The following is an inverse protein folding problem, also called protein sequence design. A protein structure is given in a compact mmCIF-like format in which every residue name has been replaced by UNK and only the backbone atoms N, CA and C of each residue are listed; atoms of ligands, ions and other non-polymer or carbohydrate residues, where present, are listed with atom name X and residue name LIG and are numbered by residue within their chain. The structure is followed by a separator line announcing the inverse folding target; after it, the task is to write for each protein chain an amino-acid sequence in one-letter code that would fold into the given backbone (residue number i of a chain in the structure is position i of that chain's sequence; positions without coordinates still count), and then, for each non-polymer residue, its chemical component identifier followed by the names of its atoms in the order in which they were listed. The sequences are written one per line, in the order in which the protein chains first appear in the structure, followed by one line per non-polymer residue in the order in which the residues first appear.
data_IF_564320106285
#
_entry.id   IF_564320106285
#
_cell.length_a   1.000
_cell.length_b   1.000
_cell.length_c   1.000
_cell.angle_alpha   90.00
_cell.angle_beta   90.00
_cell.angle_gamma   90.00
#
_symmetry.space_group_name_H-M   'P 1'
#
loop_
_entity.id
_entity.type
_entity.pdbx_description
1 polymer ?
#
# COMPACT_ATOMS: atom_id res chain seq x y z
N UNK A 1 58.50 -3.90 68.01
CA UNK A 1 57.56 -3.76 69.67
C UNK A 1 56.49 -4.08 68.91
N UNK A 2 56.03 -4.91 68.57
CA UNK A 2 54.48 -4.92 69.81
C UNK A 2 53.11 -4.45 69.58
N UNK A 3 52.36 -4.98 69.18
CA UNK A 3 50.70 -5.09 69.70
C UNK A 3 50.50 -4.24 71.03
N UNK A 4 49.05 -4.36 71.29
CA UNK A 4 48.13 -4.71 70.92
C UNK A 4 46.83 -4.11 71.25
N UNK A 5 45.99 -4.62 70.26
CA UNK A 5 43.94 -4.53 70.88
C UNK A 5 42.92 -4.86 69.73
N UNK A 6 43.04 -6.59 70.13
CA UNK A 6 42.07 -7.10 70.62
C UNK A 6 40.69 -6.69 70.68
N UNK A 7 39.44 -6.90 70.00
CA UNK A 7 39.11 -8.21 70.74
C UNK A 7 38.20 -8.99 69.72
N UNK A 8 38.44 -9.99 69.53
CA UNK A 8 37.62 -10.93 68.58
C UNK A 8 36.56 -11.54 69.19
N UNK A 9 35.23 -11.42 68.45
CA UNK A 9 34.73 -12.53 68.27
C UNK A 9 34.00 -13.66 69.36
N UNK A 10 32.44 -13.72 68.79
CA UNK A 10 31.58 -15.05 68.88
C UNK A 10 29.91 -14.77 68.42
N UNK A 11 29.81 -15.11 67.69
CA UNK A 11 28.74 -16.28 66.92
C UNK A 11 28.16 -16.49 67.96
N UNK A 12 26.72 -16.64 67.19
CA UNK A 12 25.95 -17.81 66.57
C UNK A 12 25.28 -17.34 65.77
N UNK A 13 25.06 -18.03 64.49
CA UNK A 13 23.83 -17.92 63.31
C UNK A 13 23.00 -18.88 64.11
N UNK A 14 21.64 -18.70 64.17
CA UNK A 14 20.45 -18.68 63.89
C UNK A 14 19.43 -19.02 62.33
N UNK A 15 20.79 -19.93 61.81
CA UNK A 15 19.52 -20.70 60.84
C UNK A 15 18.09 -20.08 60.17
N UNK A 16 17.97 -19.80 58.81
CA UNK A 16 17.83 -20.70 57.89
C UNK A 16 16.23 -20.57 57.08
N UNK A 17 16.10 -20.08 55.81
CA UNK A 17 14.82 -20.71 55.00
C UNK A 17 13.49 -20.54 55.35
N UNK A 18 13.09 -19.60 54.40
CA UNK A 18 11.97 -19.81 53.50
C UNK A 18 11.38 -18.33 53.38
N UNK A 19 11.28 -17.57 52.26
CA UNK A 19 10.56 -18.56 50.50
C UNK A 19 10.75 -17.65 49.74
N UNK A 20 11.04 -18.24 48.50
CA UNK A 20 11.18 -17.46 47.58
C UNK A 20 10.14 -17.23 46.55
N UNK A 21 10.46 -15.68 46.42
CA UNK A 21 9.82 -14.67 45.70
C UNK A 21 10.47 -13.99 44.20
N UNK A 22 9.71 -15.06 42.91
CA UNK A 22 10.30 -14.84 41.72
C UNK A 22 10.25 -13.16 40.99
N UNK A 23 11.48 -12.58 40.80
CA UNK A 23 11.12 -11.48 39.90
C UNK A 23 9.99 -11.91 38.32
N UNK A 24 9.57 -10.85 37.93
CA UNK A 24 8.57 -11.29 36.65
C UNK A 24 9.18 -11.01 35.26
N UNK A 25 9.56 -12.22 34.34
CA UNK A 25 10.11 -12.63 33.54
C UNK A 25 9.10 -11.48 32.83
N UNK A 26 10.01 -10.48 31.73
CA UNK A 26 9.52 -9.70 30.94
C UNK A 26 9.34 -11.37 29.82
N UNK A 27 7.89 -11.50 29.26
CA UNK A 27 7.49 -12.54 28.13
C UNK A 27 8.24 -11.60 26.80
N UNK A 28 8.55 -11.85 25.62
CA UNK A 28 8.60 -11.36 24.17
C UNK A 28 7.18 -11.06 24.26
N UNK A 29 7.31 -9.96 23.44
CA UNK A 29 5.58 -9.55 22.93
C UNK A 29 6.14 -10.55 21.31
N UNK A 30 5.53 -11.93 21.15
CA UNK A 30 5.91 -12.98 20.26
C UNK A 30 4.21 -12.49 19.85
N UNK A 31 3.73 -11.85 19.02
CA UNK A 31 2.25 -12.74 17.92
C UNK A 31 1.54 -11.31 17.81
N UNK A 32 2.00 -10.80 16.35
CA UNK A 32 1.43 -10.38 15.48
C UNK A 32 -0.02 -10.94 15.07
N UNK A 33 -1.05 -10.84 15.99
CA UNK A 33 -2.12 -11.67 15.78
C UNK A 33 -2.97 -10.91 14.59
N UNK A 34 -2.67 -11.87 13.86
CA UNK A 34 -3.51 -11.80 12.07
C UNK A 34 -4.79 -11.25 12.56
N UNK A 35 -4.87 -10.37 12.55
CA UNK A 35 -6.28 -10.12 12.31
C UNK A 35 -7.36 -10.35 11.34
N UNK A 36 -7.83 -11.82 11.38
CA UNK A 36 -8.81 -12.05 10.30
C UNK A 36 -10.08 -11.81 11.01
N UNK A 37 -10.22 -10.32 10.21
CA UNK A 37 -11.70 -9.72 9.64
C UNK A 37 -12.34 -10.52 9.22
N UNK A 38 -13.02 -11.25 11.04
CA UNK A 38 -13.92 -12.17 10.27
C UNK A 38 -15.11 -11.59 10.25
N UNK A 39 -15.26 -10.71 9.02
CA UNK A 39 -16.52 -11.38 7.89
C UNK A 39 -17.13 -11.73 7.31
N UNK A 40 -18.00 -12.43 8.26
CA UNK A 40 -19.36 -13.55 8.17
C UNK A 40 -20.50 -12.25 7.19
N UNK A 41 -20.25 -11.71 6.39
CA UNK A 41 -20.81 -11.02 5.28
C UNK A 41 -20.21 -11.91 3.66
N UNK A 42 -21.21 -12.80 3.02
CA UNK A 42 -21.30 -12.54 1.88
C UNK A 42 -20.99 -11.82 0.73
N UNK A 43 -19.55 -12.07 0.78
CA UNK A 43 -19.43 -11.15 -0.52
C UNK A 43 -20.15 -10.72 -1.36
N UNK A 44 -20.57 -9.37 -2.32
CA UNK A 44 -21.85 -8.88 -2.61
C UNK A 44 -21.35 -9.79 -4.26
N UNK A 45 -22.38 -10.54 -4.74
CA UNK A 45 -22.31 -11.10 -6.30
C UNK A 45 -21.96 -9.71 -6.82
N UNK A 46 -20.78 -9.64 -7.71
CA UNK A 46 -20.42 -9.09 -8.81
C UNK A 46 -21.43 -8.72 -9.78
N UNK A 47 -22.13 -7.34 -10.22
CA UNK A 47 -22.91 -7.03 -11.11
C UNK A 47 -22.62 -7.70 -12.68
N UNK A 48 -23.22 -8.37 -13.16
CA UNK A 48 -23.35 -9.57 -14.50
C UNK A 48 -23.96 -8.64 -15.70
N UNK A 49 -23.68 -9.29 -17.06
CA UNK A 49 -23.99 -8.90 -18.02
C UNK A 49 -23.92 -9.58 -19.15
N UNK A 50 -24.74 -10.17 -19.81
CA UNK A 50 -24.64 -10.57 -21.30
C UNK A 50 -23.91 -10.38 -22.21
N UNK A 51 -23.00 -11.81 -22.62
CA UNK A 51 -22.33 -11.38 -23.88
C UNK A 51 -23.15 -11.84 -24.73
N UNK A 52 -23.26 -9.95 -25.96
CA UNK A 52 -23.41 -10.11 -27.12
C UNK A 52 -23.37 -10.85 -28.40
N UNK A 53 -22.59 -12.21 -27.97
CA UNK A 53 -21.85 -12.54 -28.82
C UNK A 53 -22.59 -14.00 -28.97
N UNK A 54 -22.36 -14.65 -27.73
CA UNK A 54 -23.02 -15.73 -27.22
C UNK A 54 -23.69 -15.55 -25.73
N UNK A 55 -24.53 -15.38 -25.77
CA UNK A 55 -25.48 -14.95 -24.30
C UNK A 55 -25.54 -15.20 -22.97
N UNK A 56 -24.06 -15.64 -22.69
CA UNK A 56 -23.71 -15.97 -21.32
C UNK A 56 -24.17 -14.98 -20.45
N UNK A 57 -23.98 -14.89 -19.67
CA UNK A 57 -23.53 -14.42 -18.61
C UNK A 57 -22.50 -14.35 -17.57
N UNK A 58 -21.77 -12.86 -17.56
CA UNK A 58 -20.24 -12.39 -17.40
C UNK A 58 -20.49 -11.45 -16.58
N UNK A 59 -19.70 -11.47 -15.54
CA UNK A 59 -19.47 -10.12 -14.91
C UNK A 59 -18.32 -8.79 -15.60
N UNK A 60 -19.10 -7.85 -15.13
CA UNK A 60 -18.95 -6.72 -15.89
C UNK A 60 -17.34 -6.34 -15.71
N UNK A 61 -16.88 -6.83 -15.04
CA UNK A 61 -14.84 -6.89 -15.38
C UNK A 61 -14.02 -7.41 -15.74
N UNK A 62 -14.93 -8.53 -16.47
CA UNK A 62 -14.20 -9.53 -17.21
C UNK A 62 -14.41 -9.07 -18.77
N UNK A 63 -13.12 -9.24 -19.48
CA UNK A 63 -13.25 -8.75 -20.60
C UNK A 63 -11.43 -9.95 -21.02
N UNK A 64 -11.23 -10.58 -22.25
CA UNK A 64 -12.64 -11.35 -22.94
C UNK A 64 -13.66 -12.23 -22.75
N UNK A 65 -14.65 -12.58 -23.59
CA UNK A 65 -15.78 -13.47 -22.97
C UNK A 65 -14.87 -14.61 -22.58
N UNK A 66 -15.09 -15.36 -21.33
CA UNK A 66 -15.13 -16.80 -20.78
C UNK A 66 -15.34 -17.83 -21.87
N UNK A 67 -16.87 -17.87 -22.73
CA UNK A 67 -17.18 -18.81 -23.65
C UNK A 67 -16.74 -18.90 -25.02
N UNK A 68 -17.06 -17.59 -26.00
CA UNK A 68 -16.69 -16.82 -27.25
C UNK A 68 -15.42 -16.27 -27.22
N UNK A 69 -14.74 -16.13 -26.24
CA UNK A 69 -13.64 -15.04 -26.36
C UNK A 69 -13.63 -13.56 -27.03
N UNK A 70 -14.70 -13.43 -26.96
CA UNK A 70 -15.19 -11.76 -27.83
C UNK A 70 -14.89 -10.48 -26.96
N UNK A 71 -13.94 -9.56 -27.18
CA UNK A 71 -13.64 -8.73 -26.56
C UNK A 71 -15.18 -7.61 -26.13
N UNK A 72 -15.02 -7.44 -25.02
CA UNK A 72 -16.13 -7.10 -24.40
C UNK A 72 -15.67 -5.57 -24.30
N UNK A 73 -16.48 -4.40 -23.85
CA UNK A 73 -16.08 -3.18 -23.41
C UNK A 73 -15.97 -3.39 -21.69
N UNK A 74 -15.13 -2.24 -21.30
CA UNK A 74 -15.88 -1.97 -19.92
C UNK A 74 -15.81 -0.95 -19.57
N UNK A 75 -16.80 -1.05 -18.45
CA UNK A 75 -17.25 0.04 -17.66
C UNK A 75 -16.35 1.14 -17.16
N UNK A 76 -16.33 2.93 -17.79
CA UNK A 76 -15.15 3.72 -17.18
C UNK A 76 -14.82 3.72 -15.74
N UNK A 77 -15.74 3.54 -15.09
CA UNK A 77 -15.96 3.58 -14.26
C UNK A 77 -15.62 2.36 -12.99
N UNK A 78 -15.06 1.42 -13.55
CA UNK A 78 -14.26 0.28 -12.66
C UNK A 78 -12.91 0.31 -11.84
N UNK A 79 -12.83 0.30 -10.96
CA UNK A 79 -11.98 0.78 -9.99
C UNK A 79 -10.69 0.06 -10.91
N UNK A 80 -9.17 0.49 -10.22
CA UNK A 80 -7.96 0.00 -10.69
C UNK A 80 -8.28 -1.52 -10.19
N UNK A 81 -8.27 -2.01 -9.23
CA UNK A 81 -8.29 -3.29 -8.72
C UNK A 81 -9.08 -4.61 -9.17
N UNK A 82 -10.41 -4.24 -9.77
CA UNK A 82 -11.38 -4.50 -10.40
C UNK A 82 -10.62 -4.99 -11.88
N UNK A 83 -10.16 -3.95 -12.59
CA UNK A 83 -9.42 -4.14 -13.49
C UNK A 83 -8.01 -4.94 -13.88
N UNK A 84 -7.82 -5.36 -12.58
CA UNK A 84 -6.16 -6.17 -12.34
C UNK A 84 -6.42 -6.86 -11.89
N UNK A 85 -8.15 -7.94 -11.56
CA UNK A 85 -8.43 -9.39 -10.66
C UNK A 85 -8.24 -9.56 -9.34
N UNK A 86 -7.80 -7.99 -8.94
CA UNK A 86 -7.49 -7.75 -7.19
C UNK A 86 -8.51 -8.19 -6.63
N UNK A 87 -10.33 -7.32 -6.99
CA UNK A 87 -11.21 -7.33 -5.95
C UNK A 87 -12.24 -7.88 -7.17
N UNK A 88 -13.17 -8.17 -6.52
CA UNK A 88 -14.72 -8.06 -7.50
C UNK A 88 -15.94 -6.46 -7.43
N UNK A 89 -15.97 -6.22 -8.29
CA UNK A 89 -17.03 -4.89 -8.34
C UNK A 89 -17.86 -5.15 -7.56
N UNK A 90 -18.95 -3.99 -6.88
CA UNK A 90 -20.01 -3.86 -5.53
C UNK A 90 -20.78 -3.17 -6.69
N UNK A 91 -22.18 -3.21 -6.96
CA UNK A 91 -22.88 -2.55 -7.22
C UNK A 91 -23.56 -1.71 -6.02
N UNK A 92 -24.14 -0.38 -6.32
CA UNK A 92 -24.49 0.13 -5.88
C UNK A 92 -26.38 0.44 -5.90
N UNK A 93 -26.72 0.09 -6.85
CA UNK A 93 -27.45 0.44 -7.83
C UNK A 93 -27.25 1.08 -8.90
N UNK A 94 -28.53 0.99 -10.22
CA UNK A 94 -28.94 1.79 -11.11
C UNK A 94 -27.18 1.64 -12.00
N UNK A 95 -26.49 0.80 -12.05
CA UNK A 95 -25.45 0.61 -12.77
C UNK A 95 -24.43 0.79 -12.06
N UNK A 96 -24.16 1.73 -11.07
CA UNK A 96 -23.13 2.46 -10.43
C UNK A 96 -22.20 1.45 -9.82
N UNK A 97 -21.39 1.45 -9.23
CA UNK A 97 -20.21 0.96 -8.94
C UNK A 97 -19.90 1.49 -7.42
N UNK A 98 -20.02 0.57 -6.40
CA UNK A 98 -19.80 1.30 -5.33
C UNK A 98 -18.15 0.54 -4.51
N UNK A 99 -17.04 1.48 -5.37
CA UNK A 99 -15.96 1.56 -4.99
C UNK A 99 -15.67 1.51 -3.64
N UNK A 100 -15.95 2.34 -2.54
CA UNK A 100 -15.41 2.80 -1.12
C UNK A 100 -16.05 1.10 -0.66
N UNK A 101 -16.90 0.68 -1.29
CA UNK A 101 -17.85 -0.76 -0.44
C UNK A 101 -16.41 -1.66 -0.98
N UNK A 102 -16.28 -1.76 -2.28
CA UNK A 102 -15.54 -2.95 -2.86
C UNK A 102 -14.21 -2.98 -2.05
N UNK A 103 -13.24 -1.77 -1.92
CA UNK A 103 -12.52 -1.57 -1.09
C UNK A 103 -12.27 -2.05 0.30
N UNK A 104 -13.14 -1.84 1.14
CA UNK A 104 -13.57 -2.30 2.48
C UNK A 104 -13.49 -3.80 2.54
N UNK A 105 -13.66 -4.60 1.45
CA UNK A 105 -13.04 -5.97 1.59
C UNK A 105 -11.79 -6.61 1.14
N UNK A 106 -10.85 -5.40 1.24
CA UNK A 106 -9.75 -5.64 0.95
C UNK A 106 -8.83 -5.02 2.56
N UNK A 107 -7.48 -5.68 2.49
CA UNK A 107 -6.59 -5.40 3.23
C UNK A 107 -6.18 -3.91 3.36
N UNK A 108 -6.62 -3.47 4.24
CA UNK A 108 -6.27 -2.18 4.78
C UNK A 108 -6.86 -1.49 3.70
N UNK A 109 -8.24 -1.46 3.23
CA UNK A 109 -9.15 -0.53 2.23
C UNK A 109 -8.41 -0.52 0.84
N UNK A 110 -8.09 -1.30 0.79
CA UNK A 110 -6.82 -1.66 -0.95
C UNK A 110 -5.53 -1.31 -0.49
N UNK A 111 -5.08 -0.29 0.17
CA UNK A 111 -3.84 -0.11 0.60
C UNK A 111 -2.74 -0.69 0.50
N UNK A 112 -3.07 -1.63 1.13
CA UNK A 112 -1.91 -3.19 1.26
C UNK A 112 -2.10 -4.29 0.09
N UNK A 113 -1.21 -4.01 -0.58
CA UNK A 113 -1.14 -4.75 -2.15
C UNK A 113 0.30 -6.23 -1.71
N UNK A 114 -0.17 -7.11 -2.20
CA UNK A 114 0.97 -8.11 -2.61
C UNK A 114 1.23 -7.60 -4.32
N UNK A 115 2.71 -6.88 -4.01
CA UNK A 115 3.67 -6.88 -5.29
C UNK A 115 3.58 -7.92 -6.45
N UNK A 116 4.14 -9.17 -5.69
CA UNK A 116 3.89 -10.36 -6.54
C UNK A 116 2.77 -10.66 -6.93
N UNK A 117 1.47 -10.59 -6.51
CA UNK A 117 0.00 -10.61 -6.90
C UNK A 117 -0.42 -10.17 -8.33
N UNK A 118 0.09 -8.55 -7.52
CA UNK A 118 -0.15 -7.22 -8.77
C UNK A 118 0.35 -7.62 -9.80
N UNK A 119 2.00 -8.40 -10.21
CA UNK A 119 2.37 -8.32 -11.38
C UNK A 119 1.77 -9.54 -11.88
N UNK A 120 1.28 -10.42 -11.03
CA UNK A 120 1.09 -11.79 -11.91
C UNK A 120 -0.07 -11.44 -12.80
N UNK A 121 -0.97 -10.75 -12.01
CA UNK A 121 -2.35 -10.65 -12.35
C UNK A 121 -2.40 -9.42 -13.96
N UNK A 122 -1.29 -8.72 -13.55
CA UNK A 122 -1.19 -7.44 -14.94
C UNK A 122 -0.29 -8.35 -15.95
N UNK A 123 0.02 -9.52 -15.64
CA UNK A 123 0.97 -9.94 -17.19
C UNK A 123 0.02 -10.94 -17.91
N UNK A 124 -1.27 -11.31 -16.66
CA UNK A 124 -2.30 -12.32 -17.33
C UNK A 124 -3.15 -11.24 -17.86
N UNK A 125 -3.52 -10.14 -17.42
CA UNK A 125 -4.60 -9.45 -18.43
C UNK A 125 -3.94 -8.49 -19.16
N UNK A 126 -2.09 -8.68 -19.41
CA UNK A 126 -1.55 -8.07 -20.67
C UNK A 126 -1.93 -8.82 -21.75
N UNK A 127 -1.58 -10.37 -21.47
CA UNK A 127 -1.84 -11.51 -22.10
C UNK A 127 -3.11 -12.03 -22.84
N UNK A 128 -4.17 -11.78 -21.89
CA UNK A 128 -5.36 -11.59 -22.65
C UNK A 128 -5.36 -10.56 -23.48
N UNK A 129 -5.45 -9.35 -23.39
CA UNK A 129 -5.80 -8.06 -23.75
C UNK A 129 -4.73 -7.40 -24.89
N UNK A 130 -3.65 -8.10 -25.03
CA UNK A 130 -2.81 -7.45 -26.11
C UNK A 130 -3.16 -7.21 -27.57
N UNK A 131 -2.87 -6.32 -28.13
CA UNK A 131 -3.38 -5.89 -29.77
C UNK A 131 -3.09 -6.87 -30.02
N UNK A 132 -1.67 -7.37 -30.53
CA UNK A 132 -1.56 -8.58 -31.49
C UNK A 132 -2.51 -9.93 -31.46
N UNK A 133 -3.22 -10.19 -30.53
CA UNK A 133 -3.87 -11.43 -30.51
C UNK A 133 -5.31 -11.29 -31.55
N UNK A 134 -5.64 -9.60 -31.20
CA UNK A 134 -6.81 -9.27 -32.25
C UNK A 134 -6.37 -8.33 -33.73
N UNK A 135 -5.27 -8.61 -34.08
CA UNK A 135 -4.71 -8.33 -35.32
C UNK A 135 -5.65 -8.81 -36.43
N UNK A 136 -5.86 -10.37 -36.42
CA UNK A 136 -7.26 -11.13 -37.83
C UNK A 136 -8.57 -10.42 -37.21
N UNK A 137 -8.62 -9.53 -36.37
CA UNK A 137 -10.26 -9.33 -35.91
C UNK A 137 -10.62 -7.62 -36.39
N UNK A 138 -10.24 -7.22 -37.44
CA UNK A 138 -10.30 -6.24 -37.99
C UNK A 138 -9.69 -4.93 -37.35
N UNK A 139 -9.91 -3.67 -37.67
CA UNK A 139 -8.99 -1.72 -36.98
C UNK A 139 -9.91 -1.93 -35.80
N UNK A 140 -11.19 -1.81 -35.51
CA UNK A 140 -11.89 -1.78 -34.54
C UNK A 140 -11.96 -2.44 -33.17
N UNK A 141 -11.86 -3.68 -33.33
CA UNK A 141 -11.45 -4.45 -32.51
C UNK A 141 -9.83 -4.66 -31.83
N UNK A 142 -8.94 -4.42 -32.68
CA UNK A 142 -7.68 -3.91 -32.23
C UNK A 142 -7.67 -2.49 -31.65
N UNK A 143 -8.22 -1.71 -31.95
CA UNK A 143 -8.37 -0.20 -31.25
C UNK A 143 -8.88 -0.87 -29.90
N UNK A 144 -9.51 -1.11 -29.79
CA UNK A 144 -10.18 -1.59 -28.20
C UNK A 144 -9.46 -2.20 -27.30
N UNK A 145 -8.62 -3.39 -28.09
CA UNK A 145 -8.08 -4.07 -27.49
C UNK A 145 -6.52 -2.72 -26.60
N UNK A 146 -5.96 -2.40 -27.94
CA UNK A 146 -5.17 -1.31 -27.33
C UNK A 146 -5.67 -0.02 -26.02
N UNK A 147 -6.46 0.31 -26.31
CA UNK A 147 -7.33 1.03 -25.40
C UNK A 147 -7.81 0.50 -24.11
N UNK A 148 -7.75 -1.19 -23.60
CA UNK A 148 -8.18 -1.91 -22.52
C UNK A 148 -6.59 -2.28 -22.20
N UNK A 149 -5.75 -2.06 -22.91
CA UNK A 149 -4.29 -3.01 -22.72
C UNK A 149 -3.57 -1.31 -21.84
N UNK A 150 -4.17 -0.32 -22.64
CA UNK A 150 -3.66 1.07 -21.71
C UNK A 150 -3.80 1.35 -20.97
N UNK A 151 -5.62 0.58 -20.40
CA UNK A 151 -5.87 1.09 -18.74
C UNK A 151 -5.58 -0.06 -18.02
N UNK A 152 -5.38 -1.28 -18.30
CA UNK A 152 -4.24 -1.85 -17.81
C UNK A 152 -3.12 -2.00 -16.90
N UNK A 153 -2.01 -1.09 -17.98
CA UNK A 153 -1.06 -0.33 -18.17
C UNK A 153 -0.95 0.33 -16.61
N UNK A 154 -1.82 1.45 -16.89
CA UNK A 154 -2.45 2.52 -15.90
C UNK A 154 -2.93 2.10 -14.71
N UNK A 155 -3.54 1.24 -14.60
CA UNK A 155 -4.18 0.70 -13.53
C UNK A 155 -2.53 0.11 -12.67
N UNK A 156 -1.91 -0.99 -13.43
CA UNK A 156 -0.66 -1.44 -12.54
C UNK A 156 0.39 -0.50 -12.06
N UNK A 157 0.30 0.84 -13.08
CA UNK A 157 1.42 1.90 -12.79
C UNK A 157 1.03 2.75 -11.36
N UNK A 158 -0.80 2.75 -11.49
CA UNK A 158 -0.64 3.44 -10.72
C UNK A 158 -1.11 2.64 -9.12
N UNK A 159 -1.13 1.44 -8.83
CA UNK A 159 -1.31 0.57 -8.30
C UNK A 159 -0.02 -0.19 -7.65
N UNK A 160 0.95 -0.05 -8.42
CA UNK A 160 2.58 -1.04 -8.36
C UNK A 160 3.32 0.50 -7.51
N UNK A 161 3.02 2.09 -7.46
CA UNK A 161 3.85 3.09 -6.86
C UNK A 161 2.91 3.45 -5.72
N UNK A 162 3.23 3.55 -4.34
CA UNK A 162 3.10 3.24 -3.17
C UNK A 162 2.18 5.05 -3.34
N UNK A 163 2.85 5.84 -3.64
CA UNK A 163 2.18 7.30 -3.54
C UNK A 163 1.10 7.95 -4.47
N UNK A 164 1.26 6.96 -5.42
CA UNK A 164 -0.22 7.20 -6.57
C UNK A 164 -1.15 6.47 -6.32
N UNK A 165 -1.00 5.07 -5.46
CA UNK A 165 -2.08 4.47 -4.57
C UNK A 165 -2.87 4.89 -3.85
N UNK A 166 -1.76 5.53 -3.13
CA UNK A 166 -1.85 6.84 -2.14
C UNK A 166 -3.37 7.84 -2.65
N UNK A 167 -3.04 8.28 -3.57
CA UNK A 167 -3.84 9.50 -4.63
C UNK A 167 -5.11 9.07 -4.95
N UNK A 168 -4.92 8.04 -5.65
CA UNK A 168 -5.86 7.17 -6.02
C UNK A 168 -6.82 7.10 -5.24
N UNK A 169 -6.69 6.33 -3.95
CA UNK A 169 -7.91 5.84 -2.92
C UNK A 169 -8.38 7.18 -2.07
N UNK A 170 -7.58 8.36 -2.02
CA UNK A 170 -7.54 9.75 -1.71
C UNK A 170 -8.95 10.38 -2.88
N UNK A 171 -8.95 10.17 -3.86
CA UNK A 171 -9.49 10.46 -4.73
C UNK A 171 -11.02 10.04 -4.80
N UNK A 172 -11.39 8.52 -4.67
CA UNK A 172 -12.25 7.53 -4.21
C UNK A 172 -12.96 8.62 -3.17
N UNK A 173 -12.90 8.76 -2.07
CA UNK A 173 -12.88 9.58 -0.89
C UNK A 173 -13.03 10.57 -1.25
N UNK A 174 -13.16 11.13 -2.46
CA UNK A 174 -13.37 12.66 -2.69
C UNK A 174 -12.46 13.99 -2.19
N UNK A 175 -11.17 13.28 -1.67
CA UNK A 175 -10.03 13.77 -0.84
C UNK A 175 -8.92 13.79 -1.71
N UNK A 176 -8.78 14.25 -2.83
CA UNK A 176 -8.04 14.02 -4.19
C UNK A 176 -6.54 15.46 -3.39
N UNK A 177 -5.41 14.93 -3.81
CA UNK A 177 -4.62 16.12 -3.36
C UNK A 177 -4.07 16.61 -4.61
N UNK A 178 -3.46 17.84 -4.27
CA UNK A 178 -3.57 18.56 -5.66
C UNK A 178 -1.85 18.85 -5.58
N UNK A 179 -1.19 19.21 -6.41
CA UNK A 179 0.17 19.35 -7.06
C UNK A 179 0.66 20.51 -5.75
N UNK A 180 -0.26 21.47 -5.64
CA UNK A 180 -0.16 23.17 -5.25
C UNK A 180 -0.22 22.39 -3.48
N UNK A 181 -0.94 21.84 -3.44
CA UNK A 181 -0.97 21.39 -2.28
C UNK A 181 0.24 21.49 -0.78
N UNK A 182 0.51 22.21 -0.06
CA UNK A 182 1.21 22.36 0.99
C UNK A 182 1.70 21.35 2.43
N UNK A 183 2.75 21.45 2.26
CA UNK A 183 3.06 21.16 3.59
C UNK A 183 2.48 22.01 4.49
N UNK A 184 1.40 21.72 5.72
CA UNK A 184 0.91 22.43 6.82
C UNK A 184 1.32 22.22 8.01
N UNK A 185 2.79 20.91 8.38
CA UNK A 185 3.67 20.42 9.48
C UNK A 185 4.62 21.85 9.08
N UNK A 186 5.43 22.43 10.09
CA UNK A 186 6.62 23.45 10.07
C UNK A 186 7.62 22.45 10.55
N UNK A 187 7.72 21.62 11.32
CA UNK A 187 8.54 21.04 11.26
C UNK A 187 8.90 19.64 10.44
N UNK A 188 7.99 19.25 10.18
CA UNK A 188 8.77 18.78 8.47
C UNK A 188 8.95 19.25 7.21
N UNK A 189 8.12 20.69 7.31
CA UNK A 189 9.54 21.27 6.44
C UNK A 189 10.54 21.70 6.10
N UNK A 190 10.64 22.25 7.36
CA UNK A 190 12.15 22.69 7.75
C UNK A 190 13.01 21.19 7.51
N UNK A 191 12.55 19.69 8.06
CA UNK A 191 13.25 18.74 7.83
C UNK A 191 13.65 18.55 6.36
N UNK A 192 12.47 18.63 5.58
CA UNK A 192 12.60 18.69 4.25
C UNK A 192 13.83 19.37 3.43
N UNK A 193 13.65 20.74 4.06
CA UNK A 193 14.40 22.09 3.34
C UNK A 193 16.17 21.40 4.03
N UNK A 194 16.04 21.09 4.96
CA UNK A 194 17.56 20.74 5.80
C UNK A 194 18.60 19.62 4.83
N UNK A 195 17.46 18.65 4.62
CA UNK A 195 17.83 17.41 3.42
C UNK A 195 18.17 18.03 1.91
N UNK A 196 17.49 19.23 1.53
CA UNK A 196 17.39 19.43 0.28
C UNK A 196 19.26 20.26 0.54
N UNK A 197 19.06 20.28 1.58
CA UNK A 197 20.41 21.50 1.46
C UNK A 197 21.49 20.86 1.85
N UNK A 198 21.72 19.67 2.65
CA UNK A 198 22.79 18.71 2.56
C UNK A 198 23.06 17.40 1.26
N UNK A 199 21.59 17.82 0.52
CA UNK A 199 21.83 17.18 -0.44
C UNK A 199 22.23 17.67 -1.69
N UNK A 200 21.92 19.52 -1.64
CA UNK A 200 22.96 20.48 -2.59
C UNK A 200 24.45 20.26 -1.84
N UNK A 201 24.90 20.64 -0.66
CA UNK A 201 25.86 20.76 -0.38
C UNK A 201 27.10 19.44 -0.55
N UNK A 202 26.32 18.57 -0.75
CA UNK A 202 27.21 17.07 -0.61
C UNK A 202 28.46 16.64 -2.04
N UNK A 203 29.32 16.72 -1.83
CA UNK A 203 30.56 16.37 -2.55
C UNK A 203 30.93 15.33 -3.10
N UNK A 204 30.25 14.17 -2.32
CA UNK A 204 30.93 12.84 -2.58
C UNK A 204 29.53 11.84 -2.85
N UNK A 205 29.68 10.80 -3.75
CA UNK A 205 28.63 9.97 -3.76
C UNK A 205 28.52 9.09 -2.36
N UNK A 206 29.58 8.68 -1.20
CA UNK A 206 29.07 8.60 -0.12
C UNK A 206 28.13 9.59 1.10
N UNK A 207 28.32 10.82 0.43
CA UNK A 207 27.72 11.53 1.30
C UNK A 207 25.81 11.43 0.63
N UNK A 208 25.55 11.76 -0.68
CA UNK A 208 24.26 11.60 -1.28
C UNK A 208 23.71 9.81 -0.67
N UNK A 209 24.71 8.90 -0.65
CA UNK A 209 24.34 7.68 -0.37
C UNK A 209 23.79 7.60 1.24
N UNK A 210 24.62 8.22 1.63
CA UNK A 210 24.00 8.97 2.89
C UNK A 210 22.62 9.13 3.11
N UNK A 211 22.27 10.55 2.57
CA UNK A 211 21.15 10.89 2.35
C UNK A 211 20.04 10.10 1.79
N UNK A 212 20.36 9.59 0.70
CA UNK A 212 19.27 8.34 0.42
C UNK A 212 19.11 7.54 1.37
N UNK A 213 19.66 6.99 2.42
CA UNK A 213 19.62 5.87 3.44
C UNK A 213 18.64 6.22 4.19
N UNK A 214 18.76 7.54 5.13
CA UNK A 214 18.09 8.66 5.79
C UNK A 214 16.31 8.68 5.14
N UNK A 215 16.32 9.32 4.09
CA UNK A 215 15.65 9.62 3.03
C UNK A 215 14.40 8.52 3.21
N UNK A 216 15.29 7.15 2.66
CA UNK A 216 14.38 5.50 2.40
C UNK A 216 13.96 5.12 3.95
N UNK A 217 14.66 5.43 5.08
CA UNK A 217 13.87 5.42 6.00
C UNK A 217 12.55 6.05 6.88
N UNK A 218 12.56 7.44 6.26
CA UNK A 218 11.53 8.09 6.94
C UNK A 218 10.48 7.81 5.44
N UNK A 219 10.58 7.28 4.44
CA UNK A 219 9.53 7.10 3.39
C UNK A 219 8.89 5.84 3.69
N UNK A 220 9.88 4.72 4.76
CA UNK A 220 9.00 3.51 4.70
C UNK A 220 8.54 3.76 6.35
N UNK A 221 8.89 4.75 6.95
CA UNK A 221 8.01 5.34 8.00
C UNK A 221 6.54 5.72 7.84
N UNK A 222 6.47 7.00 6.80
CA UNK A 222 5.48 7.38 6.17
C UNK A 222 4.47 6.22 5.70
N UNK A 223 5.14 5.41 4.94
CA UNK A 223 4.30 3.88 4.47
C UNK A 223 3.25 3.59 5.58
N UNK A 224 4.24 3.03 6.65
CA UNK A 224 3.63 2.41 8.10
C UNK A 224 2.94 3.02 8.07
N UNK A 225 3.02 4.37 8.54
CA UNK A 225 1.50 5.68 9.21
C UNK A 225 0.15 5.64 7.93
N UNK A 226 0.54 5.39 6.51
CA UNK A 226 -0.42 5.39 5.64
C UNK A 226 -1.03 4.01 6.12
N UNK A 227 -0.41 2.80 6.11
CA UNK A 227 -0.81 1.90 6.37
C UNK A 227 -1.98 1.10 8.11
N UNK A 228 -1.26 2.24 8.55
CA UNK A 228 -1.90 2.11 9.96
C UNK A 228 -3.22 3.31 9.58
N UNK A 229 -3.13 4.24 8.47
CA UNK A 229 -4.70 5.04 8.54
C UNK A 229 -5.48 4.81 8.07
N UNK A 230 -4.96 3.49 6.65
CA UNK A 230 -5.86 2.95 5.62
C UNK A 230 -6.88 1.81 6.54
N UNK A 231 -6.28 1.35 7.54
CA UNK A 231 -6.89 0.00 8.46
C UNK A 231 -7.38 0.35 9.28
N UNK A 232 -7.98 1.82 9.64
CA UNK A 232 -9.05 2.05 11.05
C UNK A 232 -10.15 1.45 9.93
N UNK A 233 -11.39 1.63 10.62
CA UNK A 233 -12.71 1.18 10.32
C UNK A 233 -13.58 2.57 11.30
N UNK A 234 -14.27 3.47 9.97
CA UNK A 234 -13.51 4.40 8.74
C UNK A 234 -11.90 4.13 8.72
N UNK A 235 -11.47 4.37 7.50
CA UNK A 235 -9.75 5.09 7.49
C UNK A 235 -9.94 6.40 7.48
N UNK A 236 -9.34 6.74 8.11
CA UNK A 236 -8.26 7.94 8.39
C UNK A 236 -8.09 8.60 7.24
N UNK A 237 -8.93 9.24 6.40
CA UNK A 237 -8.74 10.06 5.11
C UNK A 237 -8.13 11.32 5.29
N UNK A 238 -8.47 11.81 6.46
CA UNK A 238 -7.34 13.00 6.60
C UNK A 238 -5.68 13.52 6.86
N UNK A 239 -5.48 12.20 7.77
CA UNK A 239 -4.11 11.68 7.89
C UNK A 239 -3.71 11.19 7.15
N UNK A 240 -4.22 10.19 6.05
CA UNK A 240 -3.70 9.85 4.54
C UNK A 240 -3.44 11.03 3.92
N UNK A 241 -4.62 11.83 3.66
CA UNK A 241 -3.89 13.06 3.11
C UNK A 241 -2.80 13.73 3.40
N UNK A 242 -2.42 13.92 4.41
CA UNK A 242 -1.68 14.52 5.38
C UNK A 242 -0.09 14.21 4.67
N UNK A 243 0.07 12.90 4.84
CA UNK A 243 0.83 11.77 4.97
C UNK A 243 1.38 11.39 3.52
N UNK A 244 0.14 12.02 2.55
CA UNK A 244 0.13 11.34 0.92
C UNK A 244 1.25 12.81 0.15
N UNK A 245 1.05 13.84 1.19
CA UNK A 245 1.57 15.33 1.05
C UNK A 245 3.23 15.33 1.12
N UNK A 246 3.43 14.47 2.44
CA UNK A 246 4.55 14.28 2.96
C UNK A 246 5.57 13.09 2.11
N UNK A 247 4.73 12.43 1.94
CA UNK A 247 4.88 11.39 0.71
C UNK A 247 6.12 11.75 -0.52
N UNK A 248 5.35 12.41 -1.03
CA UNK A 248 5.47 13.18 -2.48
C UNK A 248 7.05 14.16 -2.39
N UNK A 249 7.11 14.78 -1.23
CA UNK A 249 8.07 15.70 -0.55
C UNK A 249 9.34 14.77 -0.94
N UNK A 250 9.61 13.73 0.44
CA UNK A 250 10.51 12.78 0.38
C UNK A 250 11.04 12.02 -1.01
N UNK A 251 10.00 11.72 -1.29
CA UNK A 251 10.15 10.90 -3.04
C UNK A 251 11.02 11.89 -4.19
N UNK A 252 10.34 13.39 -3.74
CA UNK A 252 10.46 14.50 -4.77
C UNK A 252 12.39 14.58 -4.45
N UNK A 253 12.67 13.95 -3.02
CA UNK A 253 14.46 13.88 -2.46
C UNK A 253 14.57 13.10 -2.81
N UNK A 254 14.49 12.24 -3.15
CA UNK A 254 14.94 10.46 -3.72
C UNK A 254 15.30 10.82 -4.95
N UNK A 255 14.35 11.47 -5.94
CA UNK A 255 14.54 11.58 -7.15
C UNK A 255 15.84 12.81 -7.50
N UNK A 256 16.00 13.86 -6.83
CA UNK A 256 16.75 14.92 -6.94
C UNK A 256 18.42 14.00 -6.84
N UNK A 257 18.14 13.44 -5.64
CA UNK A 257 19.38 12.86 -5.23
C UNK A 257 19.70 11.81 -6.44
N UNK A 258 18.96 11.06 -6.68
CA UNK A 258 19.18 10.11 -8.18
C UNK A 258 19.92 11.00 -9.09
N UNK A 259 19.28 12.16 -9.69
CA UNK A 259 19.74 12.49 -10.38
C UNK A 259 21.60 13.44 -10.19
N UNK A 260 21.42 13.86 -9.14
CA UNK A 260 22.75 14.22 -8.54
C UNK A 260 24.20 13.13 -8.61
N UNK A 261 23.36 11.94 -8.37
CA UNK A 261 24.19 10.41 -8.40
C UNK A 261 25.04 10.06 -9.73
N UNK A 262 24.22 10.92 -11.19
CA UNK A 262 24.78 10.83 -12.13
C UNK A 262 25.44 11.53 -12.78
#
# INVERSE_FOLDING_TARGET
MRLPSTVSNRNFDLLRNQSRSSIPIIRPLSLIRNVRFAHTETRPTPPSRVCPSCSKDIAIHITPCSNCSDLLPLPTNLSLYSLLYLSSPVSKGNNDIDIPLELSYLNFNGFKLNKNELRLNWLKRQKELHPDKFSSKGDLTINKARELSGRINNAYNVLGDELKRTEYLLSIHNKATDETDKIDDPMMLAEILEAREELEEAASQDEIQRIRDVNHEKVEDIIKQLEQAFSENPPNIEEAKNLSVQLRYWKGLENAAKEKSV
#
